data_IF_455565627599
#
_entry.id   IF_455565627599
#
_cell.length_a   1.000
_cell.length_b   1.000
_cell.length_c   1.000
_cell.angle_alpha   90.00
_cell.angle_beta   90.00
_cell.angle_gamma   90.00
#
_symmetry.space_group_name_H-M   'P 1'
#
loop_
_entity.id
_entity.type
_entity.pdbx_description
1 polymer ?
#
# COMPACT_ATOMS: atom_id res chain seq x y z
N UNK A 1 46.64 40.67 -55.98
CA UNK A 1 45.40 40.49 -54.87
C UNK A 1 44.32 39.57 -54.50
N UNK A 2 44.41 39.25 -53.90
CA UNK A 2 43.81 37.21 -53.48
C UNK A 2 43.33 38.36 -52.12
N UNK A 3 41.82 37.68 -52.00
CA UNK A 3 40.92 38.14 -51.01
C UNK A 3 41.49 36.05 -50.35
N UNK A 4 41.13 35.88 -49.18
CA UNK A 4 41.55 34.75 -48.37
C UNK A 4 39.91 35.37 -47.75
N UNK A 5 39.14 33.61 -48.14
CA UNK A 5 38.45 33.34 -47.35
C UNK A 5 37.97 32.45 -46.08
N UNK A 6 38.23 33.01 -44.72
CA UNK A 6 37.91 31.52 -44.12
C UNK A 6 36.92 31.04 -43.39
N UNK A 7 36.89 29.85 -43.75
CA UNK A 7 35.84 28.81 -43.84
C UNK A 7 35.76 28.73 -42.09
N UNK A 8 34.72 29.17 -41.49
CA UNK A 8 34.63 28.71 -39.91
C UNK A 8 33.33 27.43 -39.47
N UNK A 9 34.44 26.27 -39.44
CA UNK A 9 33.58 25.11 -39.41
C UNK A 9 32.73 25.26 -37.92
N UNK A 10 31.37 24.23 -37.76
CA UNK A 10 30.72 24.12 -36.92
C UNK A 10 31.21 23.45 -35.84
N UNK A 11 31.29 24.21 -34.70
CA UNK A 11 31.73 23.95 -32.90
C UNK A 11 30.24 22.93 -32.73
N UNK A 12 30.66 21.52 -33.16
CA UNK A 12 29.98 20.36 -32.29
C UNK A 12 29.86 20.95 -30.82
N UNK A 13 28.64 20.92 -30.55
CA UNK A 13 28.22 20.88 -28.66
C UNK A 13 28.26 19.38 -28.31
N UNK A 14 29.37 19.28 -27.79
CA UNK A 14 29.77 18.11 -26.84
C UNK A 14 28.07 17.74 -26.00
N UNK A 15 27.42 17.32 -26.47
CA UNK A 15 26.63 16.80 -24.91
C UNK A 15 27.07 15.67 -24.33
N UNK A 16 27.51 16.79 -23.01
CA UNK A 16 28.13 16.28 -21.62
C UNK A 16 26.77 14.81 -21.28
N UNK A 17 27.27 13.61 -21.35
CA UNK A 17 26.88 12.58 -20.83
C UNK A 17 27.16 12.72 -19.34
N UNK A 18 25.99 13.60 -18.89
CA UNK A 18 26.01 13.23 -17.11
C UNK A 18 26.91 11.99 -16.90
N UNK A 19 27.65 11.87 -15.93
CA UNK A 19 28.34 10.49 -15.50
C UNK A 19 27.07 10.09 -14.68
N UNK A 20 26.37 8.54 -14.91
CA UNK A 20 26.00 7.80 -13.42
C UNK A 20 26.76 7.70 -12.76
N UNK A 21 26.32 8.51 -11.45
CA UNK A 21 27.07 7.84 -9.73
C UNK A 21 27.04 6.60 -10.17
N UNK A 22 28.55 6.55 -9.84
CA UNK A 22 29.65 5.54 -9.47
C UNK A 22 29.13 4.31 -8.45
N UNK A 23 27.77 4.57 -7.66
CA UNK A 23 27.18 3.98 -6.55
C UNK A 23 26.16 3.28 -7.12
N UNK A 24 25.66 2.78 -8.36
CA UNK A 24 24.59 1.77 -8.22
C UNK A 24 25.39 0.71 -6.72
N UNK A 25 25.30 0.36 -5.70
CA UNK A 25 25.80 -0.01 -4.80
C UNK A 25 23.84 -0.96 -4.58
N UNK A 26 23.95 -1.92 -3.88
CA UNK A 26 22.57 -2.45 -3.79
C UNK A 26 21.96 -1.49 -2.56
N UNK A 27 22.32 -0.93 -1.61
CA UNK A 27 21.75 0.26 -1.20
C UNK A 27 21.02 0.88 -1.87
N UNK A 28 21.80 1.66 -2.89
CA UNK A 28 21.40 2.82 -3.85
C UNK A 28 20.17 2.30 -4.60
N UNK A 29 20.13 0.98 -4.89
CA UNK A 29 19.39 -0.27 -5.56
C UNK A 29 18.14 -0.24 -4.97
N UNK A 30 18.42 -0.44 -3.62
CA UNK A 30 16.97 -0.69 -2.37
C UNK A 30 16.28 0.55 -2.69
N UNK A 31 17.10 1.73 -2.10
CA UNK A 31 16.51 2.89 -1.90
C UNK A 31 15.41 3.59 -3.44
N UNK A 32 16.43 3.43 -5.18
CA UNK A 32 15.85 3.87 -5.80
C UNK A 32 14.87 3.11 -6.45
N UNK A 33 14.52 1.60 -6.00
CA UNK A 33 13.57 1.03 -6.71
C UNK A 33 12.48 1.48 -7.01
N UNK A 34 11.84 1.42 -8.03
CA UNK A 34 10.18 1.95 -8.37
C UNK A 34 9.24 1.42 -7.52
N UNK A 35 9.58 0.78 -6.93
CA UNK A 35 8.34 0.00 -6.34
C UNK A 35 9.01 -0.10 -4.83
N UNK A 36 7.68 -0.35 -3.97
CA UNK A 36 8.12 -0.04 -2.13
C UNK A 36 8.60 -1.55 -1.68
N UNK A 37 10.16 -1.85 -1.03
CA UNK A 37 10.57 -3.10 -0.84
C UNK A 37 10.52 -2.76 0.76
N UNK A 38 10.13 -3.92 1.29
CA UNK A 38 10.18 -4.19 2.85
C UNK A 38 11.18 -5.85 2.94
N UNK A 39 12.12 -5.41 3.95
CA UNK A 39 13.10 -6.95 4.24
C UNK A 39 12.03 -6.91 5.61
N UNK A 40 11.65 -8.39 6.24
CA UNK A 40 10.93 -8.97 6.94
C UNK A 40 11.76 -9.97 7.83
N UNK A 41 11.80 -10.19 8.86
CA UNK A 41 11.98 -10.87 10.01
C UNK A 41 10.62 -11.21 10.80
N UNK A 42 10.15 -12.80 11.15
CA UNK A 42 9.03 -12.77 11.99
C UNK A 42 7.79 -11.90 12.08
N UNK A 43 7.65 -11.47 10.56
CA UNK A 43 6.37 -11.03 9.97
C UNK A 43 6.51 -9.36 10.61
N UNK A 44 8.09 -9.12 10.82
CA UNK A 44 8.54 -7.41 11.70
C UNK A 44 8.85 -7.12 9.96
N UNK A 45 8.58 -5.53 10.11
CA UNK A 45 9.82 -4.51 8.96
C UNK A 45 10.93 -4.58 9.59
N UNK A 46 11.69 -5.38 8.70
CA UNK A 46 13.10 -5.12 9.44
C UNK A 46 14.00 -3.67 8.28
N UNK A 47 13.57 -3.49 7.70
CA UNK A 47 14.35 -2.86 6.12
C UNK A 47 13.33 -2.27 5.66
N UNK A 48 12.97 -0.57 4.90
CA UNK A 48 11.95 -0.43 4.13
C UNK A 48 13.09 0.79 2.83
N UNK A 49 12.37 0.39 1.84
CA UNK A 49 13.00 1.38 0.72
C UNK A 49 12.10 3.02 0.96
N UNK A 50 12.64 4.14 0.50
CA UNK A 50 11.74 5.40 0.49
C UNK A 50 10.50 5.20 -0.65
N UNK A 51 10.00 4.36 -1.07
CA UNK A 51 8.75 4.27 -1.65
C UNK A 51 7.55 3.66 -1.35
N UNK A 52 8.17 2.85 -0.02
CA UNK A 52 7.33 2.24 0.80
C UNK A 52 6.40 3.65 1.99
N UNK A 53 7.77 4.50 2.66
CA UNK A 53 7.74 5.35 3.09
C UNK A 53 6.93 6.30 3.13
N UNK A 54 7.18 6.89 1.35
CA UNK A 54 6.05 7.79 0.52
C UNK A 54 4.48 7.15 0.58
N UNK A 55 4.19 5.58 0.44
CA UNK A 55 3.14 5.03 -0.46
C UNK A 55 2.73 5.18 0.97
N UNK A 56 3.01 4.65 2.24
CA UNK A 56 2.19 4.78 3.12
C UNK A 56 1.94 5.96 4.17
N UNK A 57 2.52 6.96 3.79
CA UNK A 57 2.69 8.43 4.61
C UNK A 57 3.38 8.08 5.82
N UNK A 58 5.04 7.21 6.21
CA UNK A 58 5.01 6.90 7.23
C UNK A 58 6.62 7.14 7.32
N UNK A 59 6.94 7.45 8.43
CA UNK A 59 8.39 7.88 8.72
C UNK A 59 8.95 6.25 9.23
N UNK A 60 10.51 5.70 8.86
CA UNK A 60 10.95 4.97 8.86
C UNK A 60 10.90 4.45 10.69
N UNK A 61 10.92 5.15 11.28
CA UNK A 61 10.77 5.23 12.86
C UNK A 61 9.13 4.23 13.28
N UNK A 62 8.14 4.88 12.23
CA UNK A 62 7.17 4.10 12.27
C UNK A 62 7.09 2.91 11.84
N UNK A 63 7.90 2.12 11.08
CA UNK A 63 7.76 1.06 10.55
C UNK A 63 8.72 0.19 11.01
N UNK A 64 9.74 0.32 11.08
CA UNK A 64 10.98 -0.36 11.47
C UNK A 64 10.59 -1.01 13.13
N UNK A 65 10.98 -2.02 12.91
CA UNK A 65 10.98 -3.35 14.13
C UNK A 65 9.58 -3.17 14.46
N UNK A 66 8.37 -2.99 13.26
CA UNK A 66 6.64 -2.93 13.95
C UNK A 66 6.50 -4.17 12.52
N UNK A 67 5.54 -4.75 13.33
CA UNK A 67 4.66 -5.94 12.93
C UNK A 67 4.08 -5.04 11.52
N UNK A 68 3.65 -6.08 10.29
CA UNK A 68 3.01 -6.03 9.11
C UNK A 68 1.67 -5.19 9.62
N UNK A 69 1.19 -5.71 10.42
CA UNK A 69 -0.28 -5.66 11.13
C UNK A 69 -0.64 -3.72 10.52
N UNK A 70 0.50 -3.46 11.22
CA UNK A 70 0.10 -1.78 11.32
C UNK A 70 -0.61 -1.43 9.73
N UNK A 71 -0.17 -1.70 8.67
CA UNK A 71 -0.28 -1.62 7.19
C UNK A 71 -1.25 -2.22 6.87
N UNK A 72 -2.61 -3.02 7.77
CA UNK A 72 -3.50 -3.81 7.63
C UNK A 72 -4.81 -3.24 8.31
N UNK A 73 -6.15 -3.09 7.30
CA UNK A 73 -7.31 -2.52 8.02
C UNK A 73 -7.86 -3.06 9.10
N UNK A 74 -7.02 -4.50 9.65
CA UNK A 74 -7.98 -4.84 10.93
C UNK A 74 -6.80 -6.03 11.04
N UNK A 75 -6.50 -6.46 12.69
CA UNK A 75 -6.09 -7.80 13.16
C UNK A 75 -6.41 -8.96 12.13
N UNK A 76 -7.84 -8.95 11.96
CA UNK A 76 -8.02 -10.56 11.36
C UNK A 76 -7.53 -10.47 9.84
N UNK A 77 -7.08 -9.02 8.84
CA UNK A 77 -6.77 -9.47 7.60
C UNK A 77 -5.77 -9.54 7.67
N UNK A 78 -4.84 -9.29 8.50
CA UNK A 78 -3.28 -9.56 8.64
C UNK A 78 -3.20 -11.19 9.12
N UNK A 79 -4.14 -12.09 10.00
CA UNK A 79 -4.07 -13.00 10.39
C UNK A 79 -4.40 -14.18 9.35
N UNK A 80 -5.56 -13.74 8.33
CA UNK A 80 -6.16 -14.16 7.20
C UNK A 80 -4.94 -14.62 6.00
N UNK A 81 -4.64 -13.25 5.78
CA UNK A 81 -3.49 -12.87 4.69
C UNK A 81 -2.26 -14.07 5.52
N UNK A 82 -1.42 -13.71 5.99
CA UNK A 82 -0.75 -14.93 6.61
C UNK A 82 -1.05 -16.06 6.79
N UNK A 83 -1.91 -16.70 6.74
CA UNK A 83 -2.32 -17.80 6.66
C UNK A 83 -2.46 -18.48 5.30
N UNK A 84 -3.00 -17.48 4.13
CA UNK A 84 -3.01 -17.32 2.95
C UNK A 84 -1.64 -17.66 2.29
N UNK A 85 -0.63 -17.25 2.36
CA UNK A 85 1.09 -16.71 2.00
C UNK A 85 1.44 -18.11 2.60
N UNK A 86 1.26 -18.70 3.62
CA UNK A 86 1.66 -19.59 4.19
C UNK A 86 1.10 -21.19 3.02
N UNK A 87 -0.16 -20.90 2.98
CA UNK A 87 -0.74 -22.19 1.93
C UNK A 87 -0.27 -22.26 0.42
N UNK A 88 -0.19 -20.49 0.04
CA UNK A 88 -0.28 -20.27 -1.87
C UNK A 88 1.27 -19.92 -1.82
N UNK A 89 2.11 -20.23 -1.20
CA UNK A 89 3.49 -20.12 -1.52
C UNK A 89 3.49 -20.87 -2.75
N UNK A 90 4.47 -20.54 -3.61
CA UNK A 90 4.91 -21.37 -4.92
C UNK A 90 6.11 -22.03 -4.37
N UNK A 91 6.84 -23.35 -5.36
CA UNK A 91 7.92 -23.97 -4.97
C UNK A 91 9.03 -23.56 -4.60
N UNK A 92 9.33 -22.50 -5.30
CA UNK A 92 10.16 -20.94 -5.42
C UNK A 92 9.87 -20.14 -4.01
N UNK A 93 8.94 -20.02 -3.12
CA UNK A 93 8.59 -19.30 -2.15
C UNK A 93 7.91 -17.77 -2.55
N UNK A 94 7.36 -17.76 -3.37
CA UNK A 94 6.75 -16.76 -4.19
C UNK A 94 5.42 -17.09 -3.94
N UNK A 95 4.85 -15.27 -3.50
CA UNK A 95 3.80 -15.32 -3.31
C UNK A 95 3.22 -13.71 -3.97
N UNK A 96 2.11 -13.75 -4.27
CA UNK A 96 1.69 -12.32 -4.86
C UNK A 96 -0.08 -12.21 -4.57
N UNK A 97 -0.74 -10.78 -3.95
CA UNK A 97 -2.27 -11.08 -4.39
C UNK A 97 -2.46 -9.40 -5.22
N UNK A 98 -3.51 -9.17 -4.74
CA UNK A 98 -3.89 -7.78 -4.69
C UNK A 98 -5.07 -7.56 -3.29
N UNK A 99 -4.70 -6.63 -2.47
CA UNK A 99 -5.64 -6.23 -1.06
C UNK A 99 -5.50 -5.17 -0.92
N UNK A 100 -6.73 -4.87 -0.04
CA UNK A 100 -6.53 -3.15 0.70
C UNK A 100 -5.45 -3.07 2.16
N UNK A 101 -4.87 -2.26 1.76
CA UNK A 101 -3.79 -1.93 3.07
C UNK A 101 -4.21 -0.22 3.51
N UNK A 102 -3.68 -0.04 4.42
CA UNK A 102 -3.89 1.35 5.29
C UNK A 102 -2.70 1.74 4.69
N UNK A 103 -2.73 3.25 5.15
CA UNK A 103 -1.72 3.90 5.14
C UNK A 103 -1.43 4.72 6.84
N UNK A 104 -0.44 4.63 7.43
CA UNK A 104 0.31 5.03 8.82
C UNK A 104 0.22 6.31 9.29
N UNK A 105 0.57 7.45 7.93
CA UNK A 105 0.69 8.88 7.78
C UNK A 105 -0.60 9.22 7.68
N UNK A 106 -1.17 10.55 8.03
CA UNK A 106 -2.39 10.90 7.69
C UNK A 106 -3.86 11.95 8.71
N UNK A 107 -4.34 12.26 8.45
CA UNK A 107 -5.22 12.73 9.24
C UNK A 107 -6.67 11.18 9.38
N UNK A 108 -6.95 11.14 10.86
CA UNK A 108 -8.05 9.97 11.11
C UNK A 108 -9.22 10.41 10.62
N UNK A 109 -9.47 9.22 10.22
CA UNK A 109 -9.35 7.47 9.69
C UNK A 109 -8.75 7.21 8.86
N UNK A 110 -7.64 6.60 9.17
CA UNK A 110 -6.46 6.22 8.27
C UNK A 110 -6.86 5.80 6.80
N UNK A 111 -6.48 6.60 5.86
CA UNK A 111 -7.14 6.05 4.48
C UNK A 111 -6.44 4.72 3.94
N UNK A 112 -7.58 4.42 3.37
CA UNK A 112 -7.32 2.74 2.51
C UNK A 112 -7.38 2.91 1.37
N UNK A 113 -6.34 1.93 0.64
CA UNK A 113 -5.61 1.90 -0.98
C UNK A 113 -6.00 0.26 -1.15
N UNK A 114 -5.79 0.12 -2.52
CA UNK A 114 -5.39 -0.96 -3.14
C UNK A 114 -4.16 -1.10 -3.51
N UNK A 115 -3.28 -2.09 -3.22
CA UNK A 115 -1.94 -2.66 -3.11
C UNK A 115 -1.97 -3.94 -3.92
N UNK A 116 -1.07 -3.89 -5.15
CA UNK A 116 -0.37 -5.15 -5.21
C UNK A 116 0.46 -5.76 -4.31
N UNK A 117 0.40 -6.41 -3.77
CA UNK A 117 1.84 -6.96 -3.00
C UNK A 117 2.36 -8.31 -3.58
N UNK A 118 3.38 -8.22 -4.28
CA UNK A 118 4.18 -9.54 -3.94
C UNK A 118 5.58 -10.07 -3.47
N UNK A 119 5.92 -11.09 -3.11
CA UNK A 119 7.05 -11.34 -2.28
C UNK A 119 7.69 -12.92 -2.43
N UNK A 120 8.80 -13.01 -2.04
CA UNK A 120 9.51 -13.98 -1.76
C UNK A 120 10.01 -14.23 -0.51
N UNK A 121 9.62 -16.05 0.26
CA UNK A 121 9.66 -16.31 1.69
C UNK A 121 11.27 -17.02 1.09
N UNK A 122 12.58 -16.40 1.94
CA UNK A 122 13.91 -16.98 1.96
C UNK A 122 13.73 -18.64 2.41
N UNK A 123 12.65 -18.51 3.14
CA UNK A 123 12.59 -20.28 3.39
C UNK A 123 11.27 -20.64 3.15
N UNK A 124 11.04 -21.25 1.94
CA UNK A 124 9.39 -21.85 2.06
C UNK A 124 8.89 -22.50 2.75
N UNK A 125 9.73 -23.37 3.55
CA UNK A 125 9.17 -24.49 4.84
C UNK A 125 8.24 -23.08 6.26
N UNK A 126 9.57 -22.43 6.07
CA UNK A 126 9.13 -21.25 6.98
C UNK A 126 8.88 -19.96 6.90
N UNK A 127 7.57 -19.59 5.97
CA UNK A 127 7.74 -18.74 5.17
C UNK A 127 7.22 -17.15 6.27
N UNK A 128 7.82 -16.69 6.94
CA UNK A 128 7.70 -16.21 8.37
C UNK A 128 8.60 -16.00 8.81
N UNK A 129 9.64 -16.64 8.40
CA UNK A 129 10.96 -16.73 9.26
C UNK A 129 12.07 -14.98 8.79
N UNK A 130 12.06 -15.30 6.83
CA UNK A 130 12.46 -14.06 6.70
C UNK A 130 11.68 -13.70 5.35
N UNK A 131 11.97 -12.60 4.29
CA UNK A 131 10.99 -12.30 3.23
C UNK A 131 11.41 -10.90 2.81
N UNK A 132 11.12 -11.01 1.22
CA UNK A 132 11.10 -10.04 0.57
C UNK A 132 10.03 -9.37 0.10
N UNK A 133 9.67 -8.38 0.11
CA UNK A 133 8.31 -7.92 0.08
C UNK A 133 8.10 -6.62 -1.07
N UNK A 134 7.43 -6.65 -2.27
CA UNK A 134 7.26 -5.53 -2.75
C UNK A 134 5.86 -4.99 -3.14
N UNK A 135 5.39 -4.21 -2.96
CA UNK A 135 4.55 -2.91 -2.62
C UNK A 135 4.09 -2.26 -3.80
N UNK A 136 3.01 -1.98 -4.34
CA UNK A 136 2.66 -0.97 -5.73
C UNK A 136 1.28 -0.86 -5.16
N UNK A 137 1.14 0.60 -5.45
CA UNK A 137 0.10 1.45 -5.05
C UNK A 137 -0.55 1.55 -6.37
N UNK A 138 -2.07 0.75 -6.24
CA UNK A 138 -2.92 0.56 -7.36
C UNK A 138 -4.05 1.51 -7.53
N UNK A 139 -4.19 2.91 -6.53
CA UNK A 139 -5.22 3.95 -6.70
C UNK A 139 -4.83 4.74 -7.70
N UNK A 140 -4.37 4.64 -8.45
CA UNK A 140 -4.22 5.48 -9.70
C UNK A 140 -4.86 4.40 -10.90
N UNK A 141 -4.81 3.24 -10.86
CA UNK A 141 -5.50 2.20 -11.93
C UNK A 141 -6.44 1.54 -11.29
N UNK A 142 -6.87 1.99 -10.23
CA UNK A 142 -7.79 1.30 -9.07
C UNK A 142 -8.62 2.78 -8.02
N UNK A 143 -8.99 3.79 -8.53
CA UNK A 143 -10.04 3.86 -7.82
C UNK A 143 -10.83 3.07 -6.97
N UNK A 144 -10.88 3.13 -5.75
CA UNK A 144 -12.09 2.50 -5.01
C UNK A 144 -13.02 2.66 -5.65
N UNK A 145 -14.13 1.70 -6.16
CA UNK A 145 -15.12 1.95 -6.91
C UNK A 145 -16.76 2.59 -6.51
N UNK A 146 -16.37 2.99 -5.11
CA UNK A 146 -17.30 3.50 -4.13
C UNK A 146 -16.96 4.91 -4.24
N UNK A 147 -17.86 6.17 -4.64
CA UNK A 147 -17.30 7.28 -4.31
C UNK A 147 -17.98 7.29 -2.64
N UNK A 148 -16.99 7.70 -1.74
CA UNK A 148 -17.80 7.57 -0.37
C UNK A 148 -17.14 8.87 -0.31
N UNK A 149 -18.14 9.57 0.59
CA UNK A 149 -17.85 11.28 1.30
C UNK A 149 -16.81 10.77 1.98
N UNK A 150 -16.35 11.71 2.38
CA UNK A 150 -15.54 11.43 4.04
C UNK A 150 -16.59 11.10 4.96
N UNK A 151 -17.30 11.25 5.45
CA UNK A 151 -17.87 10.76 6.79
C UNK A 151 -18.48 9.31 6.13
N UNK A 152 -18.65 8.88 4.77
CA UNK A 152 -18.86 7.31 4.74
C UNK A 152 -17.57 6.73 4.92
N UNK A 153 -16.64 7.13 4.31
CA UNK A 153 -15.35 6.94 4.76
C UNK A 153 -14.79 6.34 6.27
N UNK A 154 -15.33 7.43 6.89
CA UNK A 154 -14.99 7.16 8.53
C UNK A 154 -15.79 6.30 8.93
N UNK A 155 -16.94 6.41 8.59
CA UNK A 155 -18.29 5.13 9.09
C UNK A 155 -17.81 3.68 8.76
N UNK A 156 -17.33 3.69 7.69
CA UNK A 156 -17.04 2.23 6.48
C UNK A 156 -15.53 1.84 7.20
N UNK A 157 -14.48 2.47 7.39
CA UNK A 157 -13.24 2.30 7.99
C UNK A 157 -13.27 1.31 9.81
N UNK A 158 -14.57 2.20 10.64
CA UNK A 158 -15.19 1.41 11.85
C UNK A 158 -15.46 0.38 11.72
N UNK A 159 -16.74 0.16 11.09
CA UNK A 159 -17.41 -1.11 10.22
C UNK A 159 -16.56 -2.23 10.00
N UNK A 160 -15.47 -1.61 9.36
CA UNK A 160 -14.23 -2.78 8.95
C UNK A 160 -13.81 -3.35 10.02
N UNK A 161 -12.79 -2.37 10.67
CA UNK A 161 -12.81 -2.92 12.41
C UNK A 161 -14.00 -3.58 13.09
N UNK A 162 -15.02 -4.13 12.75
CA UNK A 162 -16.00 -4.93 13.40
C UNK A 162 -16.86 -3.92 14.31
N UNK A 163 -16.54 -2.91 14.66
CA UNK A 163 -17.32 -1.96 15.48
C UNK A 163 -19.27 -1.81 15.22
N UNK A 164 -19.66 -1.91 16.60
CA UNK A 164 -21.63 -1.67 16.50
C UNK A 164 -21.46 -0.60 16.06
N UNK A 165 -22.49 -0.23 15.47
CA UNK A 165 -23.31 1.25 15.26
C UNK A 165 -23.01 1.79 16.52
N UNK A 166 -23.32 1.27 17.37
CA UNK A 166 -23.83 2.34 19.12
C UNK A 166 -21.74 2.16 19.38
N UNK A 167 -20.84 1.64 19.04
CA UNK A 167 -19.19 2.23 19.37
C UNK A 167 -19.42 3.00 18.42
N UNK A 168 -19.26 2.76 17.13
CA UNK A 168 -19.22 3.56 15.90
C UNK A 168 -19.45 5.29 16.10
N UNK A 169 -21.05 5.32 17.06
CA UNK A 169 -21.45 6.56 17.35
C UNK A 169 -20.89 7.20 18.20
N UNK A 170 -20.57 6.06 19.18
CA UNK A 170 -19.67 7.03 20.89
C UNK A 170 -18.53 7.30 19.82
N UNK A 171 -17.41 6.57 19.13
CA UNK A 171 -16.52 7.13 18.16
C UNK A 171 -16.80 8.46 17.51
N UNK A 172 -17.27 8.65 16.78
CA UNK A 172 -17.90 9.75 16.01
C UNK A 172 -18.03 10.69 16.39
N UNK A 173 -19.17 10.72 17.64
CA UNK A 173 -20.07 12.04 18.18
C UNK A 173 -21.29 11.90 17.81
N UNK A 174 -21.55 10.75 17.26
CA UNK A 174 -23.04 10.64 16.35
C UNK A 174 -24.19 9.75 17.21
N UNK A 175 -25.72 9.91 17.04
CA UNK A 175 -26.46 8.54 17.43
C UNK A 175 -25.99 7.30 16.49
N UNK A 176 -26.34 6.25 17.15
CA UNK A 176 -26.50 4.93 16.30
C UNK A 176 -27.03 5.05 15.36
N UNK A 177 -28.55 5.90 15.55
CA UNK A 177 -29.39 5.34 14.48
C UNK A 177 -28.52 6.19 13.41
N UNK A 178 -27.97 7.71 13.13
CA UNK A 178 -27.27 8.42 12.53
C UNK A 178 -26.21 7.30 11.63
N UNK A 179 -25.55 6.47 12.48
CA UNK A 179 -24.56 5.72 11.57
C UNK A 179 -25.78 4.45 10.98
N UNK A 180 -26.22 4.00 11.46
CA UNK A 180 -27.13 2.77 10.80
C UNK A 180 -27.70 3.82 9.28
N UNK A 181 -27.89 4.94 9.18
CA UNK A 181 -28.18 5.60 7.98
C UNK A 181 -27.54 5.77 7.12
N UNK A 182 -25.97 5.99 7.73
CA UNK A 182 -24.62 5.65 6.81
C UNK A 182 -24.65 4.40 6.68
N UNK A 183 -24.66 3.17 6.99
CA UNK A 183 -24.55 2.09 6.82
C UNK A 183 -25.45 1.82 5.63
N UNK A 184 -26.96 1.95 6.05
CA UNK A 184 -27.58 1.62 4.78
C UNK A 184 -27.36 2.70 3.22
N UNK A 185 -26.52 3.27 3.77
CA UNK A 185 -26.10 3.79 2.20
C UNK A 185 -25.01 3.61 1.50
N UNK A 186 -24.16 3.20 2.67
CA UNK A 186 -22.69 2.11 2.35
C UNK A 186 -23.28 0.96 1.62
N UNK A 187 -24.38 0.42 2.31
CA UNK A 187 -24.97 -1.02 1.59
C UNK A 187 -25.40 -0.49 -0.25
N UNK A 188 -26.04 0.23 -0.43
CA UNK A 188 -26.66 1.00 -1.56
C UNK A 188 -25.83 0.70 -2.30
N UNK A 189 -24.30 2.17 -1.89
CA UNK A 189 -23.49 2.16 -3.23
C UNK A 189 -22.33 1.02 -3.49
N UNK A 190 -22.69 0.06 -2.50
CA UNK A 190 -21.78 -1.28 -2.89
C UNK A 190 -22.35 -2.65 -2.93
N UNK A 191 -23.91 -2.00 -3.17
CA UNK A 191 -25.10 -3.09 -3.68
C UNK A 191 -24.88 -4.47 -2.62
N UNK A 192 -24.18 -4.60 -1.86
CA UNK A 192 -24.29 -5.21 -0.07
C UNK A 192 -25.92 -5.85 0.23
N UNK A 193 -26.26 -6.59 0.83
CA UNK A 193 -26.99 -7.20 1.53
C UNK A 193 -27.05 -7.46 3.00
N UNK A 194 -26.07 -7.32 3.27
CA UNK A 194 -25.76 -7.72 4.85
C UNK A 194 -24.44 -6.82 5.34
N UNK A 195 -24.42 -6.76 6.49
CA UNK A 195 -22.96 -5.62 7.06
C UNK A 195 -21.81 -6.92 6.59
N UNK A 196 -21.68 -8.22 6.68
CA UNK A 196 -20.80 -9.01 6.19
C UNK A 196 -20.56 -8.84 5.00
N UNK A 197 -21.09 -8.79 3.91
CA UNK A 197 -20.88 -8.71 2.53
C UNK A 197 -20.62 -6.91 2.55
N UNK A 198 -21.29 -6.24 2.90
CA UNK A 198 -20.27 -4.71 3.16
C UNK A 198 -18.97 -4.66 3.39
N UNK A 199 -18.36 -5.10 4.20
CA UNK A 199 -17.13 -5.41 4.69
C UNK A 199 -16.60 -5.80 3.56
N UNK A 200 -16.89 -7.18 3.55
CA UNK A 200 -16.19 -7.99 2.53
C UNK A 200 -16.26 -6.82 0.97
N UNK A 201 -16.88 -6.43 0.66
CA UNK A 201 -17.07 -5.10 -0.70
C UNK A 201 -15.93 -4.45 -0.84
N UNK A 202 -16.18 -3.49 0.72
CA UNK A 202 -15.83 -2.57 1.05
C UNK A 202 -14.20 -2.89 0.87
N UNK A 203 -13.69 -4.18 1.68
CA UNK A 203 -12.01 -4.81 1.84
C UNK A 203 -11.59 -5.25 -0.15
N UNK A 204 -12.85 -6.02 -0.67
CA UNK A 204 -12.55 -6.15 -1.89
C UNK A 204 -12.44 -5.31 -3.32
N UNK A 205 -13.14 -3.82 -3.04
CA UNK A 205 -13.63 -3.18 -3.73
C UNK A 205 -14.51 -3.39 -5.21
N UNK A 206 -14.93 -5.08 -5.25
CA UNK A 206 -16.05 -5.11 -6.10
C UNK A 206 -17.17 -5.17 -5.82
N UNK A 207 -18.09 -5.05 -6.85
CA UNK A 207 -19.62 -4.19 -6.22
C UNK A 207 -20.05 -5.94 -6.47
#
# INVERSE_FOLDING_TARGET
MSKNQASAAPTAAAHAVQAVPDALDYRGAFDGAPVGLVLSRQRLMMDCNREVLAMFGATREQLIGKSFELLYPTAAEFERTGKRIAAQLDTAGRYADERVMKRVGGTRPAELFWCHVSGRALDPHNPHAAGIWAFEDLSSKRALKFELTPREREIAALLIDGLTSKLVGKRLGISPRTVDVYRARLMRKTGAATTPELVTRLLSGKP
#
